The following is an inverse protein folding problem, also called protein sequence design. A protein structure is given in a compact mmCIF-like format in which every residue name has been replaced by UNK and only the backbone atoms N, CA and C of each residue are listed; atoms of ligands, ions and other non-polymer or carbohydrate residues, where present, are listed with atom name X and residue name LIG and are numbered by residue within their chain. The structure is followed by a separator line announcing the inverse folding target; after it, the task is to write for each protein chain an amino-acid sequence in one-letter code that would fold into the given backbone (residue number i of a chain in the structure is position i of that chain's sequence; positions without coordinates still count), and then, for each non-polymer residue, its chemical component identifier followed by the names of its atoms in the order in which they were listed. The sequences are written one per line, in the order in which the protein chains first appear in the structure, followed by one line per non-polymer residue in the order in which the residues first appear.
data_IF_679749289138
#
_entry.id   IF_679749289138
#
_cell.length_a   1.000
_cell.length_b   1.000
_cell.length_c   1.000
_cell.angle_alpha   90.00
_cell.angle_beta   90.00
_cell.angle_gamma   90.00
#
_symmetry.space_group_name_H-M   'P 1'
#
loop_
_entity.id
_entity.type
_entity.pdbx_description
1 polymer ?
#
# COMPACT_ATOMS: atom_id res chain seq x y z
N UNK A 1 8.98 64.38 -23.87
CA UNK A 1 9.25 63.11 -24.72
C UNK A 1 10.01 62.29 -23.63
N UNK A 2 10.75 63.02 -23.07
CA UNK A 2 11.88 61.63 -21.79
C UNK A 2 11.22 61.48 -20.84
N UNK A 3 10.17 62.21 -20.30
CA UNK A 3 9.15 61.58 -19.55
C UNK A 3 8.04 60.81 -19.81
N UNK A 4 7.43 60.77 -20.97
CA UNK A 4 6.60 59.75 -21.67
C UNK A 4 7.36 58.21 -21.97
N UNK A 5 8.67 58.60 -22.20
CA UNK A 5 9.03 57.01 -22.20
C UNK A 5 9.39 56.53 -21.24
N UNK A 6 10.24 57.41 -20.22
CA UNK A 6 10.26 56.50 -19.08
C UNK A 6 8.84 55.95 -17.98
N UNK A 7 7.71 56.44 -18.47
CA UNK A 7 6.25 55.95 -17.84
C UNK A 7 6.29 54.80 -18.88
N UNK A 8 6.54 54.68 -20.10
CA UNK A 8 5.68 53.50 -21.03
C UNK A 8 7.13 52.11 -20.84
N UNK A 9 8.20 52.66 -20.31
CA UNK A 9 9.35 51.97 -19.61
C UNK A 9 9.29 50.92 -18.57
N UNK A 10 8.61 51.97 -17.68
CA UNK A 10 8.08 51.33 -16.27
C UNK A 10 6.97 50.74 -16.39
N UNK A 11 6.02 50.91 -17.59
CA UNK A 11 4.48 50.23 -17.37
C UNK A 11 5.16 48.62 -18.12
N UNK A 12 6.07 48.82 -19.29
CA UNK A 12 6.52 47.45 -20.13
C UNK A 12 6.87 46.24 -19.41
N UNK A 13 8.29 46.79 -17.82
CA UNK A 13 8.83 46.21 -16.85
C UNK A 13 7.61 45.52 -16.01
N UNK A 14 6.71 46.18 -15.69
CA UNK A 14 5.63 45.69 -14.85
C UNK A 14 4.60 45.17 -15.40
N UNK A 15 4.88 44.55 -16.88
CA UNK A 15 3.64 43.83 -17.45
C UNK A 15 4.71 42.45 -17.61
N UNK A 16 5.63 42.44 -17.97
CA UNK A 16 6.65 41.36 -17.93
C UNK A 16 6.72 40.61 -16.51
N UNK A 17 7.22 42.11 -15.25
CA UNK A 17 7.02 41.26 -13.82
C UNK A 17 5.87 40.17 -13.61
N UNK A 18 4.36 40.94 -14.24
CA UNK A 18 3.74 40.10 -13.73
C UNK A 18 2.85 39.02 -14.67
N UNK A 19 3.69 39.23 -16.04
CA UNK A 19 3.65 38.00 -16.55
C UNK A 19 4.23 36.82 -16.41
N UNK A 20 5.53 37.06 -16.22
CA UNK A 20 6.50 36.31 -15.10
C UNK A 20 6.23 35.59 -13.74
N UNK A 21 5.48 36.61 -13.46
CA UNK A 21 4.95 36.19 -11.71
C UNK A 21 3.95 34.74 -12.28
N UNK A 22 3.08 35.51 -13.24
CA UNK A 22 1.74 34.42 -13.51
C UNK A 22 2.21 32.99 -13.89
N UNK A 23 3.15 32.97 -14.78
CA UNK A 23 4.17 31.38 -15.17
C UNK A 23 4.20 30.88 -13.96
N UNK A 24 4.98 31.49 -13.10
CA UNK A 24 5.49 30.97 -12.04
C UNK A 24 4.59 29.56 -11.26
N UNK A 25 3.09 31.32 -10.98
CA UNK A 25 2.23 30.35 -10.26
C UNK A 25 1.38 29.53 -11.03
N UNK A 26 1.25 29.31 -12.17
CA UNK A 26 1.02 28.56 -13.29
C UNK A 26 1.38 27.36 -13.46
N UNK A 27 2.88 27.54 -13.44
CA UNK A 27 3.81 26.23 -13.01
C UNK A 27 4.20 25.01 -11.63
N UNK A 28 3.92 26.24 -10.36
CA UNK A 28 3.47 25.58 -9.29
C UNK A 28 1.97 25.08 -9.04
N UNK A 29 1.16 25.46 -9.71
CA UNK A 29 -0.31 24.89 -9.75
C UNK A 29 -0.39 23.84 -10.43
N UNK A 30 -0.16 23.86 -11.94
CA UNK A 30 -0.08 22.34 -12.17
C UNK A 30 1.00 21.57 -12.05
N UNK A 31 2.18 21.35 -11.00
CA UNK A 31 2.42 21.16 -10.31
C UNK A 31 2.16 20.10 -8.95
N UNK A 32 1.62 20.89 -8.61
CA UNK A 32 0.47 20.48 -7.83
C UNK A 32 -0.36 19.82 -7.95
N UNK A 33 -1.05 20.12 -8.98
CA UNK A 33 -1.97 19.02 -9.32
C UNK A 33 -1.72 17.94 -9.78
N UNK A 34 -0.38 17.80 -10.63
CA UNK A 34 -0.15 16.78 -10.72
C UNK A 34 0.15 15.87 -9.13
N UNK A 35 0.82 16.16 -7.99
CA UNK A 35 0.88 15.74 -6.99
C UNK A 35 -0.45 15.27 -6.82
N UNK A 36 -1.37 15.77 -6.84
CA UNK A 36 -2.94 15.37 -5.63
C UNK A 36 -3.13 14.19 -6.99
N UNK A 37 -2.65 14.23 -7.94
CA UNK A 37 -3.09 13.06 -8.85
C UNK A 37 -2.54 12.22 -8.39
N UNK A 38 -1.41 12.08 -8.43
CA UNK A 38 -0.64 10.80 -7.95
C UNK A 38 -0.72 10.45 -6.80
N UNK A 39 -0.62 11.39 -5.64
CA UNK A 39 -1.20 11.17 -4.12
C UNK A 39 -2.63 10.23 -4.11
N UNK A 40 -3.97 10.63 -4.94
CA UNK A 40 -5.12 9.87 -5.28
C UNK A 40 -4.96 8.66 -5.70
N UNK A 41 -4.17 8.79 -6.61
CA UNK A 41 -3.79 7.17 -7.52
C UNK A 41 -2.95 6.26 -6.53
N UNK A 42 -2.10 6.99 -5.52
CA UNK A 42 -1.53 6.17 -4.17
C UNK A 42 -2.24 5.42 -3.07
N UNK A 43 -3.28 6.66 -2.94
CA UNK A 43 -4.47 6.49 -1.78
C UNK A 43 -5.11 5.00 -2.21
N UNK A 44 -5.59 5.46 -3.34
CA UNK A 44 -6.48 3.88 -4.42
C UNK A 44 -5.51 2.81 -4.36
N UNK A 45 -4.28 2.89 -4.63
CA UNK A 45 -3.87 1.53 -4.45
C UNK A 45 -3.67 1.20 -2.94
N UNK A 46 -3.41 2.04 -1.59
CA UNK A 46 -3.65 1.42 -0.80
C UNK A 46 -4.85 1.02 -0.07
N UNK A 47 -6.27 1.31 -0.20
CA UNK A 47 -7.65 1.14 -0.36
C UNK A 47 -7.62 -0.45 -0.84
N UNK A 48 -7.43 -0.71 -2.18
CA UNK A 48 -6.73 -1.74 -2.91
C UNK A 48 -6.08 -2.88 -2.22
N UNK A 49 -4.85 -2.30 -1.18
CA UNK A 49 -4.43 -3.38 -0.60
C UNK A 49 -4.92 -3.45 0.88
N UNK A 50 -6.09 -2.73 1.22
CA UNK A 50 -6.69 -3.13 2.47
C UNK A 50 -7.94 -4.57 2.37
N UNK A 51 -8.14 -3.79 1.10
CA UNK A 51 -9.74 -4.54 0.57
C UNK A 51 -9.00 -6.20 0.51
N UNK A 52 -7.78 -6.39 0.05
CA UNK A 52 -7.36 -8.33 0.01
C UNK A 52 -6.79 -8.20 1.50
N UNK A 53 -6.93 -7.59 2.64
CA UNK A 53 -7.04 -8.07 3.96
C UNK A 53 -7.69 -9.00 4.50
N UNK A 54 -7.24 -9.98 5.00
CA UNK A 54 -8.11 -10.78 5.77
C UNK A 54 -8.92 -9.93 6.85
N UNK A 55 -8.86 -8.62 7.35
CA UNK A 55 -9.63 -7.70 7.96
C UNK A 55 -10.47 -6.71 6.64
N UNK A 56 -12.01 -7.17 6.94
CA UNK A 56 -12.04 -6.12 5.62
C UNK A 56 -13.18 -4.80 6.26
N UNK A 57 -12.08 -4.07 7.04
CA UNK A 57 -12.43 -2.65 7.46
C UNK A 57 -13.36 -2.73 9.20
N UNK A 58 -13.39 -2.36 9.88
CA UNK A 58 -13.82 -2.63 11.91
C UNK A 58 -15.20 -1.69 11.83
N UNK A 59 -16.48 -3.00 11.45
CA UNK A 59 -17.66 -2.03 12.27
C UNK A 59 -17.42 -1.69 13.42
N UNK A 60 -17.62 -0.65 14.09
CA UNK A 60 -18.46 -0.38 15.61
C UNK A 60 -19.55 0.06 15.39
N UNK A 61 -20.15 -0.91 14.69
CA UNK A 61 -21.71 -0.60 14.58
C UNK A 61 -22.34 -0.52 13.51
N UNK A 62 -23.40 -0.79 12.74
CA UNK A 62 -24.32 -0.93 11.52
C UNK A 62 -24.68 0.42 11.14
N UNK A 63 -24.24 1.49 11.77
CA UNK A 63 -24.76 2.68 11.63
C UNK A 63 -23.28 3.31 11.60
N UNK A 64 -21.90 3.06 11.40
CA UNK A 64 -20.55 4.23 12.09
C UNK A 64 -20.12 3.72 10.62
N UNK A 65 -19.57 4.41 9.46
CA UNK A 65 -18.26 4.78 8.88
C UNK A 65 -17.24 4.21 9.08
N UNK A 66 -16.49 2.93 8.07
CA UNK A 66 -15.86 1.79 8.04
C UNK A 66 -14.54 2.73 8.66
N UNK A 67 -14.26 2.41 10.06
CA UNK A 67 -12.69 2.59 10.55
C UNK A 67 -11.43 2.12 9.50
N UNK A 68 -10.65 2.26 8.86
CA UNK A 68 -9.92 1.91 8.15
C UNK A 68 -8.28 2.27 9.19
N UNK A 69 -7.88 0.98 9.21
CA UNK A 69 -6.06 0.95 9.25
C UNK A 69 -5.68 2.09 8.58
N UNK A 70 -4.64 2.71 9.40
CA UNK A 70 -3.20 3.34 9.00
C UNK A 70 -2.42 2.94 8.03
N UNK A 71 -1.90 3.60 7.12
CA UNK A 71 -0.90 3.50 6.24
C UNK A 71 0.31 2.81 6.58
N UNK A 72 0.50 2.96 7.67
CA UNK A 72 1.65 2.28 8.48
C UNK A 72 1.22 0.60 8.90
N UNK A 73 0.01 0.95 9.37
CA UNK A 73 -0.40 -0.87 10.11
C UNK A 73 -0.93 -1.38 8.69
N UNK A 74 -1.46 -0.72 7.68
CA UNK A 74 -1.99 -1.65 6.49
C UNK A 74 -0.24 -2.07 6.13
N UNK A 75 0.09 -1.48 5.51
CA UNK A 75 1.53 -2.05 5.23
C UNK A 75 2.04 -3.39 6.18
N UNK A 76 1.87 -3.10 7.40
CA UNK A 76 2.49 -3.69 8.79
C UNK A 76 1.72 -5.49 8.21
N UNK A 77 0.68 -5.33 8.19
CA UNK A 77 -0.41 -6.39 8.18
C UNK A 77 -0.39 -6.49 6.47
N UNK A 78 -0.07 -5.77 5.31
CA UNK A 78 0.08 -6.94 4.49
C UNK A 78 1.05 -7.69 4.32
N UNK A 79 2.69 -7.34 5.46
CA UNK A 79 4.02 -8.21 5.40
C UNK A 79 3.48 -9.51 6.07
N UNK A 80 3.13 -9.08 7.03
CA UNK A 80 2.80 -9.97 8.10
C UNK A 80 1.49 -11.53 7.23
N UNK A 81 0.74 -11.23 6.26
CA UNK A 81 0.28 -11.37 5.34
C UNK A 81 0.43 -12.82 4.89
N UNK A 82 1.29 -11.85 3.77
CA UNK A 82 2.70 -12.38 3.47
C UNK A 82 3.35 -13.56 3.81
N UNK A 83 3.84 -13.19 4.94
CA UNK A 83 4.62 -14.32 5.92
C UNK A 83 3.66 -15.71 6.01
N UNK A 84 2.61 -15.19 6.50
CA UNK A 84 1.51 -16.01 7.28
C UNK A 84 1.46 -17.12 5.85
N UNK A 85 0.89 -16.57 4.56
CA UNK A 85 1.07 -17.32 3.18
C UNK A 85 1.62 -18.11 2.86
N UNK A 86 3.29 -17.45 3.10
CA UNK A 86 4.17 -18.11 2.87
C UNK A 86 4.66 -19.53 3.81
N UNK A 87 4.35 -19.69 4.92
CA UNK A 87 4.34 -20.35 5.97
C UNK A 87 3.82 -21.28 5.82
N UNK A 88 2.46 -20.88 5.35
CA UNK A 88 1.48 -21.80 5.26
C UNK A 88 1.79 -22.91 3.81
N UNK A 89 2.29 -21.93 2.65
CA UNK A 89 2.67 -22.73 1.55
C UNK A 89 4.01 -24.06 1.73
N UNK A 90 4.91 -23.78 2.40
CA UNK A 90 6.06 -24.30 2.84
C UNK A 90 5.48 -25.82 4.12
N UNK A 91 4.49 -25.29 4.35
CA UNK A 91 4.09 -26.91 5.32
C UNK A 91 3.08 -27.53 4.74
N UNK A 92 2.20 -27.54 3.55
CA UNK A 92 1.32 -28.01 2.53
C UNK A 92 0.49 -28.24 3.65
N UNK A 93 -0.25 -27.27 4.79
CA UNK A 93 -0.87 -27.75 5.20
C UNK A 93 -1.78 -26.20 5.70
N UNK A 94 -2.97 -26.20 6.07
CA UNK A 94 -3.50 -24.91 6.46
C UNK A 94 -2.81 -24.92 8.22
N UNK A 95 -2.19 -23.33 8.31
CA UNK A 95 -1.82 -22.81 9.51
C UNK A 95 -2.77 -22.38 10.47
N UNK A 96 -2.57 -23.18 12.06
CA UNK A 96 -3.67 -23.04 12.96
C UNK A 96 -3.79 -21.16 13.22
N UNK A 97 -5.31 -21.06 13.49
CA UNK A 97 -5.79 -20.29 13.81
C UNK A 97 -5.23 -19.06 14.38
N UNK A 98 -4.78 -19.41 15.32
CA UNK A 98 -3.70 -18.53 16.68
C UNK A 98 -2.40 -18.41 16.15
N UNK A 99 -2.02 -19.23 15.11
CA UNK A 99 -0.89 -19.10 15.13
C UNK A 99 -0.72 -18.45 13.47
N UNK A 100 -2.13 -18.16 12.82
CA UNK A 100 -2.20 -17.10 12.30
C UNK A 100 -1.94 -15.59 12.68
N UNK A 101 -3.35 -15.68 13.53
CA UNK A 101 -3.76 -14.54 14.58
C UNK A 101 -2.33 -13.78 14.86
N UNK A 102 -1.55 -14.33 15.88
CA UNK A 102 0.34 -13.65 16.46
C UNK A 102 1.01 -13.68 15.10
N UNK A 103 0.74 -14.22 14.27
CA UNK A 103 1.42 -13.67 12.78
C UNK A 103 1.14 -12.33 12.57
N UNK A 104 0.15 -12.23 11.75
CA UNK A 104 -1.04 -11.27 11.90
C UNK A 104 -0.94 -9.70 12.24
N UNK A 105 -0.46 -9.99 13.96
CA UNK A 105 -0.70 -9.09 14.88
C UNK A 105 0.68 -8.36 15.44
N UNK A 106 1.66 -8.91 14.82
CA UNK A 106 2.89 -8.47 14.98
C UNK A 106 3.18 -7.39 14.44
N UNK A 107 3.96 -5.94 15.10
CA UNK A 107 4.04 -4.81 15.35
C UNK A 107 2.84 -4.13 14.82
N UNK A 108 1.66 -4.61 15.49
CA UNK A 108 0.36 -3.72 15.14
C UNK A 108 -0.25 -2.95 16.47
N UNK A 109 -0.84 -1.98 16.81
CA UNK A 109 -1.20 -1.18 18.10
C UNK A 109 -1.97 -2.82 18.70
N UNK A 110 -2.06 -2.13 20.13
CA UNK A 110 -2.98 -3.12 20.57
C UNK A 110 -4.49 -3.38 20.46
N UNK A 111 -4.81 -1.97 20.08
CA UNK A 111 -6.67 -1.64 19.51
C UNK A 111 -6.52 -2.80 18.17
N UNK A 112 -6.04 -2.63 17.03
CA UNK A 112 -6.03 -3.51 16.22
C UNK A 112 -5.22 -5.31 16.00
N UNK A 113 -4.52 -5.18 17.17
CA UNK A 113 -4.64 -6.89 17.29
C UNK A 113 -5.84 -7.46 18.27
N UNK A 114 -6.25 -7.06 18.81
CA UNK A 114 -7.56 -7.53 19.68
C UNK A 114 -8.61 -7.29 18.56
N UNK A 115 -8.51 -6.43 17.27
CA UNK A 115 -9.91 -6.59 16.19
C UNK A 115 -9.48 -7.76 15.83
N UNK A 116 -8.11 -8.20 15.47
CA UNK A 116 -8.31 -9.09 14.49
C UNK A 116 -8.26 -10.66 15.54
N UNK A 117 -7.85 -10.69 16.64
CA UNK A 117 -8.46 -11.70 17.90
C UNK A 117 -9.92 -11.88 17.52
N UNK A 118 -10.58 -10.41 17.73
CA UNK A 118 -12.39 -10.36 17.80
C UNK A 118 -13.01 -11.22 15.90
N UNK A 119 -12.31 -10.47 15.08
CA UNK A 119 -12.59 -10.81 13.55
C UNK A 119 -12.31 -12.51 12.97
N UNK A 120 -11.34 -12.78 13.85
CA UNK A 120 -10.48 -14.03 13.25
C UNK A 120 -11.59 -15.52 14.20
N UNK A 121 -11.42 -14.93 15.37
CA UNK A 121 -11.88 -15.89 16.94
C UNK A 121 -12.94 -15.64 16.75
N UNK A 122 -13.81 -14.45 16.54
CA UNK A 122 -15.54 -14.90 17.08
C UNK A 122 -16.24 -15.68 15.94
N UNK A 123 -17.56 -15.95 16.93
CA UNK A 123 -18.44 -16.76 16.75
C UNK A 123 -19.24 -16.20 15.57
N UNK A 124 -19.21 -16.43 14.58
CA UNK A 124 -20.47 -17.18 13.61
C UNK A 124 -19.33 -16.03 11.82
N UNK A 125 -19.78 -15.00 11.67
CA UNK A 125 -19.34 -14.58 10.52
C UNK A 125 -17.93 -14.41 10.26
N UNK A 126 -16.45 -14.28 11.47
CA UNK A 126 -15.19 -13.99 11.73
C UNK A 126 -14.73 -15.53 11.48
N UNK A 127 -15.31 -16.72 11.89
CA UNK A 127 -14.94 -18.11 11.67
C UNK A 127 -15.00 -17.94 10.29
N UNK A 128 -16.38 -18.13 9.54
CA UNK A 128 -15.96 -17.93 8.00
C UNK A 128 -14.89 -17.28 7.47
N UNK A 129 -14.26 -15.78 7.94
CA UNK A 129 -13.25 -15.34 7.13
C UNK A 129 -11.90 -16.08 6.85
N UNK A 130 -11.51 -17.11 8.05
CA UNK A 130 -10.19 -17.81 7.93
C UNK A 130 -10.76 -18.82 7.20
N UNK A 131 -11.64 -19.80 7.29
CA UNK A 131 -12.43 -20.56 6.38
C UNK A 131 -11.90 -20.49 5.10
N UNK A 132 -12.39 -18.99 4.28
CA UNK A 132 -12.56 -18.53 3.47
C UNK A 132 -11.04 -18.16 2.91
N UNK A 133 -10.02 -18.37 3.80
CA UNK A 133 -8.75 -17.99 3.70
C UNK A 133 -8.36 -19.49 3.39
N UNK A 134 -8.56 -20.56 4.34
CA UNK A 134 -7.59 -21.29 4.18
C UNK A 134 -8.07 -22.93 4.07
N UNK A 135 -9.62 -22.97 4.23
CA UNK A 135 -10.80 -24.19 4.36
C UNK A 135 -11.76 -23.68 3.29
N UNK A 136 -11.56 -23.87 1.83
CA UNK A 136 -12.07 -24.36 0.57
C UNK A 136 -12.54 -25.68 0.94
N UNK A 137 -14.25 -26.26 1.03
CA UNK A 137 -14.32 -27.78 0.95
C UNK A 137 -14.12 -29.03 0.11
N UNK A 138 -13.31 -29.89 0.27
CA UNK A 138 -12.59 -31.08 -0.62
C UNK A 138 -11.68 -30.82 -1.81
N UNK A 139 -10.33 -30.20 -1.84
CA UNK A 139 -9.54 -30.45 -2.54
C UNK A 139 -8.11 -29.84 -1.83
N UNK A 140 -7.72 -30.33 -1.63
CA UNK A 140 -6.10 -30.23 -1.40
C UNK A 140 -5.29 -29.07 -2.24
N UNK A 141 -5.98 -29.37 -3.42
CA UNK A 141 -4.66 -28.71 -4.79
C UNK A 141 -5.66 -27.33 -5.00
N UNK A 142 -6.54 -26.86 -4.81
CA UNK A 142 -7.19 -25.79 -4.60
C UNK A 142 -7.09 -25.23 -3.73
N UNK A 143 -7.06 -25.19 -2.90
CA UNK A 143 -6.27 -24.44 -1.59
C UNK A 143 -4.81 -23.68 -2.22
N UNK A 144 -4.04 -24.97 -2.18
CA UNK A 144 -2.88 -24.56 -2.81
C UNK A 144 -2.75 -23.35 -3.84
N UNK A 145 -3.47 -23.07 -4.76
CA UNK A 145 -3.61 -22.54 -6.08
C UNK A 145 -4.32 -21.32 -5.87
N UNK A 146 -5.54 -21.43 -4.82
CA UNK A 146 -6.08 -20.08 -3.87
C UNK A 146 -5.06 -19.23 -2.75
N UNK A 147 -4.06 -20.12 -2.74
CA UNK A 147 -2.88 -19.13 -1.38
C UNK A 147 -2.00 -18.56 -2.61
N UNK A 148 -1.04 -19.09 -3.63
CA UNK A 148 -1.02 -18.95 -4.20
C UNK A 148 -1.19 -17.56 -5.17
N UNK A 149 -2.72 -18.06 -5.60
CA UNK A 149 -2.48 -16.74 -6.22
C UNK A 149 -3.35 -15.48 -5.41
N UNK A 150 -3.59 -15.63 -4.15
CA UNK A 150 -4.05 -14.25 -3.12
C UNK A 150 -2.44 -13.92 -2.83
N UNK A 151 -1.15 -14.57 -2.75
CA UNK A 151 0.35 -14.27 -2.03
C UNK A 151 0.34 -13.17 -3.57
N UNK A 152 0.25 -13.66 -4.70
CA UNK A 152 0.84 -13.45 -6.03
C UNK A 152 0.42 -11.40 -6.43
N UNK A 153 -1.70 -11.52 -6.11
CA UNK A 153 -2.11 -10.33 -6.22
C UNK A 153 -1.49 -9.69 -5.19
N UNK A 154 -1.61 -9.90 -3.80
CA UNK A 154 -0.63 -9.22 -2.42
C UNK A 154 0.44 -8.49 -3.20
N UNK A 155 1.71 -9.09 -3.73
CA UNK A 155 2.17 -8.75 -4.39
C UNK A 155 2.73 -7.68 -5.59
N UNK A 156 1.71 -8.17 -5.89
CA UNK A 156 1.34 -7.39 -7.22
C UNK A 156 1.06 -5.67 -6.64
N UNK A 157 -0.11 -5.35 -5.78
CA UNK A 157 -0.75 -4.53 -5.37
C UNK A 157 0.51 -3.62 -4.67
N UNK A 158 1.11 -4.45 -3.77
CA UNK A 158 2.70 -3.71 -2.95
C UNK A 158 3.98 -3.22 -3.52
N UNK A 159 4.01 -3.76 -5.21
CA UNK A 159 5.32 -3.44 -6.09
C UNK A 159 4.64 -2.19 -6.64
N UNK A 160 2.98 -2.04 -7.26
CA UNK A 160 2.40 -0.88 -7.34
C UNK A 160 2.60 0.13 -6.55
N UNK A 161 2.46 -0.31 -5.13
CA UNK A 161 2.58 1.03 -4.11
C UNK A 161 4.10 1.37 -4.27
N UNK A 162 4.63 0.25 -4.15
CA UNK A 162 6.77 0.58 -4.10
C UNK A 162 6.90 1.25 -5.13
N UNK A 163 6.39 0.83 -6.35
CA UNK A 163 6.68 1.37 -7.54
C UNK A 163 6.52 3.14 -8.07
N UNK A 164 4.97 3.39 -7.02
CA UNK A 164 4.09 4.28 -7.40
C UNK A 164 5.54 5.27 -6.07
N UNK A 165 5.76 4.99 -4.67
CA UNK A 165 6.62 5.12 -4.07
C UNK A 165 8.03 5.76 -4.91
N UNK A 166 8.95 4.63 -5.29
CA UNK A 166 9.78 5.15 -5.75
C UNK A 166 10.30 5.74 -7.09
N UNK A 167 8.98 6.33 -8.09
CA UNK A 167 8.56 7.53 -9.07
C UNK A 167 8.65 8.50 -8.32
N UNK A 168 8.71 8.29 -6.99
CA UNK A 168 8.88 9.95 -5.64
C UNK A 168 10.37 9.89 -5.23
N UNK A 169 11.14 9.14 -6.14
CA UNK A 169 12.10 9.38 -5.62
C UNK A 169 12.92 9.82 -7.06
N UNK A 170 12.94 10.39 -7.84
CA UNK A 170 12.75 11.11 -8.84
C UNK A 170 13.62 12.06 -8.39
N UNK A 171 14.46 12.71 -7.56
CA UNK A 171 15.70 13.64 -7.23
C UNK A 171 16.88 12.77 -6.20
N UNK A 172 17.43 11.57 -6.49
CA UNK A 172 18.36 11.29 -6.25
C UNK A 172 19.25 10.08 -6.79
N UNK A 173 19.65 9.97 -7.43
CA UNK A 173 20.75 8.59 -8.01
C UNK A 173 21.04 7.20 -7.23
N UNK A 174 21.87 7.68 -5.87
CA UNK A 174 22.27 7.33 -4.97
C UNK A 174 21.92 5.90 -4.32
N UNK A 175 20.38 6.34 -3.99
CA UNK A 175 19.45 6.00 -3.14
C UNK A 175 18.77 4.56 -3.96
N UNK A 176 18.90 4.61 -5.03
CA UNK A 176 18.09 3.46 -5.99
C UNK A 176 18.77 2.49 -6.07
N UNK A 177 20.02 2.31 -5.79
CA UNK A 177 21.12 1.23 -5.93
C UNK A 177 21.13 0.29 -4.53
N UNK A 178 20.92 1.20 -3.05
CA UNK A 178 20.38 0.58 -2.16
C UNK A 178 19.62 0.22 -1.65
N UNK A 179 18.11 0.67 -2.71
CA UNK A 179 16.83 0.11 -2.98
C UNK A 179 17.16 -1.38 -3.55
N UNK A 180 17.63 -1.57 -4.94
CA UNK A 180 17.26 -1.91 -5.92
C UNK A 180 18.25 -3.64 -5.28
N UNK A 181 18.80 -3.55 -4.51
CA UNK A 181 19.80 -4.56 -4.09
C UNK A 181 19.44 -5.06 -2.62
N UNK A 182 18.53 -3.98 -1.81
CA UNK A 182 17.64 -5.13 -1.09
C UNK A 182 16.25 -5.79 -1.44
N UNK A 183 15.70 -5.02 -2.89
CA UNK A 183 14.76 -5.69 -3.61
C UNK A 183 15.48 -7.19 -3.99
N UNK A 184 16.76 -7.22 -4.57
CA UNK A 184 17.16 -8.12 -5.46
C UNK A 184 17.81 -9.11 -4.08
N UNK A 185 18.42 -8.92 -2.81
CA UNK A 185 18.23 -9.85 -1.89
C UNK A 185 16.97 -10.51 -1.10
N UNK A 186 15.86 -9.71 -1.58
CA UNK A 186 14.75 -10.36 -1.08
C UNK A 186 13.84 -11.30 -2.00
N UNK A 187 14.47 -11.35 -3.21
CA UNK A 187 14.18 -11.99 -4.75
C UNK A 187 14.75 -13.35 -4.87
N UNK A 188 16.56 -13.06 -4.38
CA UNK A 188 17.36 -14.13 -4.37
C UNK A 188 16.70 -14.84 -2.99
N UNK A 189 15.94 -14.68 -2.30
CA UNK A 189 15.77 -15.27 -0.75
C UNK A 189 14.43 -16.32 -1.29
N UNK A 190 14.16 -15.73 -2.27
CA UNK A 190 12.75 -16.12 -2.71
C UNK A 190 12.84 -17.50 -3.86
N UNK A 191 14.20 -16.59 -4.67
CA UNK A 191 14.51 -17.86 -6.02
C UNK A 191 15.30 -19.19 -5.28
N UNK A 192 16.22 -18.76 -4.14
CA UNK A 192 17.27 -19.76 -3.51
C UNK A 192 15.93 -20.50 -2.14
N UNK A 193 14.95 -20.37 -2.48
CA UNK A 193 13.11 -21.24 -1.27
C UNK A 193 12.61 -21.98 -2.49
N UNK A 194 12.55 -21.70 -4.31
CA UNK A 194 12.04 -22.23 -5.07
C UNK A 194 13.01 -23.55 -5.41
N UNK A 195 14.21 -23.54 -5.18
CA UNK A 195 15.28 -25.00 -5.49
C UNK A 195 15.84 -26.04 -4.52
N UNK A 196 14.88 -25.73 -3.39
CA UNK A 196 15.41 -26.88 -2.66
C UNK A 196 13.66 -27.77 -2.49
#
# INVERSE_FOLDING_TARGET
YSTVMEKLEKNCERKDVKSRVYKVKLRRSKANARERNRMHGLNAALDRLRNRMPIQQTHSDLSSVPQKLSKIETLRLARNYILAMSQTLQEGRPMEITRFIKILSRDLSQTTANLLTGTLMGSGSSHLTYKRIFIPENDNGLITIIIILRRKTMLEVIITILTGLVIDLIVKPTMVEKIFITILDIGKITILSMNI
#
